data_IF_681700275897
#
_entry.id   IF_681700275897
#
_cell.length_a   1.000
_cell.length_b   1.000
_cell.length_c   1.000
_cell.angle_alpha   90.00
_cell.angle_beta   90.00
_cell.angle_gamma   90.00
#
_symmetry.space_group_name_H-M   'P 1'
#
loop_
_entity.id
_entity.type
_entity.pdbx_description
1 polymer ?
#
# COMPACT_ATOMS: atom_id res chain seq x y z
N UNK A 1 7.42 -1.79 -12.57
CA UNK A 1 7.19 -2.48 -11.43
C UNK A 1 5.71 -1.55 -11.11
N UNK A 2 5.49 -0.31 -11.30
CA UNK A 2 3.84 0.04 -11.38
C UNK A 2 3.36 -0.59 -12.21
N UNK A 3 2.99 -0.91 -13.27
CA UNK A 3 2.23 -1.92 -14.05
C UNK A 3 1.99 -3.24 -13.72
N UNK A 4 2.72 -3.78 -13.39
CA UNK A 4 2.67 -5.00 -12.19
C UNK A 4 1.71 -4.57 -11.15
N UNK A 5 2.22 -3.99 -10.04
CA UNK A 5 1.25 -3.81 -8.73
C UNK A 5 -0.46 -3.27 -9.21
N UNK A 6 -0.03 -2.33 -10.24
CA UNK A 6 -1.37 -1.93 -11.00
C UNK A 6 -2.46 -3.40 -10.90
N UNK A 7 -1.93 -3.70 -11.87
CA UNK A 7 -2.38 -4.97 -12.49
C UNK A 7 -2.98 -6.02 -11.58
N UNK A 8 -2.16 -6.22 -11.00
CA UNK A 8 -1.85 -7.10 -9.60
C UNK A 8 -3.62 -6.98 -8.52
N UNK A 9 -3.28 -5.71 -8.62
CA UNK A 9 -4.33 -4.90 -7.40
C UNK A 9 -5.60 -4.79 -8.55
N UNK A 10 -6.09 -4.51 -9.38
CA UNK A 10 -7.10 -4.97 -10.23
C UNK A 10 -7.83 -6.30 -10.59
N UNK A 11 -6.75 -7.20 -10.32
CA UNK A 11 -7.24 -8.41 -10.77
C UNK A 11 -7.51 -8.83 -9.46
N UNK A 12 -7.14 -8.59 -8.17
CA UNK A 12 -7.26 -9.06 -7.17
C UNK A 12 -9.02 -8.41 -6.92
N UNK A 13 -9.16 -7.44 -7.40
CA UNK A 13 -10.52 -6.73 -7.11
C UNK A 13 -11.32 -7.15 -7.75
N UNK A 14 -11.09 -7.83 -9.24
CA UNK A 14 -11.94 -7.98 -10.23
C UNK A 14 -12.45 -9.58 -9.58
N UNK A 15 -11.85 -10.51 -8.68
CA UNK A 15 -11.33 -11.66 -7.91
C UNK A 15 -12.78 -11.75 -7.23
N UNK A 16 -12.38 -10.80 -6.42
CA UNK A 16 -12.81 -10.73 -4.83
C UNK A 16 -14.49 -9.25 -5.23
N UNK A 17 -15.00 -8.89 -6.30
CA UNK A 17 -16.10 -8.03 -6.59
C UNK A 17 -16.15 -7.23 -6.05
N UNK A 18 -14.81 -6.26 -6.09
CA UNK A 18 -14.79 -5.19 -5.34
C UNK A 18 -14.70 -3.98 -6.22
N UNK A 19 -15.74 -3.15 -5.43
CA UNK A 19 -15.60 -1.76 -6.11
C UNK A 19 -14.39 -1.12 -6.23
N UNK A 20 -13.57 -1.00 -7.31
CA UNK A 20 -11.94 -0.50 -7.41
C UNK A 20 -12.29 0.57 -8.14
N UNK A 21 -11.65 2.19 -7.80
CA UNK A 21 -11.76 3.29 -7.56
C UNK A 21 -10.46 3.88 -7.54
N UNK A 22 -9.85 4.37 -9.06
CA UNK A 22 -8.15 4.42 -9.18
C UNK A 22 -7.95 6.12 -9.15
N UNK A 23 -7.51 6.49 -8.07
CA UNK A 23 -6.64 7.70 -8.55
C UNK A 23 -5.67 8.16 -9.37
N UNK A 24 -5.71 8.84 -10.18
CA UNK A 24 -4.27 9.07 -10.57
C UNK A 24 -3.51 10.07 -10.38
N UNK A 25 -2.43 9.46 -10.62
CA UNK A 25 -1.35 10.84 -9.82
C UNK A 25 -0.63 11.75 -10.45
N UNK A 26 -1.24 12.96 -9.67
CA UNK A 26 -1.09 14.40 -10.47
C UNK A 26 0.52 14.84 -10.60
N UNK A 27 1.34 14.48 -9.71
CA UNK A 27 2.57 15.09 -9.36
C UNK A 27 2.67 15.72 -7.66
N UNK A 28 1.18 15.98 -7.04
CA UNK A 28 1.07 16.56 -5.51
C UNK A 28 0.60 15.29 -5.23
N UNK A 29 1.53 14.48 -4.31
CA UNK A 29 1.08 12.93 -3.86
C UNK A 29 -0.21 13.95 -2.50
N UNK A 30 0.19 14.63 -1.94
CA UNK A 30 -1.01 15.03 -0.62
C UNK A 30 -2.15 15.10 -1.43
N UNK A 31 -2.60 16.06 -2.57
CA UNK A 31 -3.56 16.23 -2.97
C UNK A 31 -4.09 15.38 -3.52
N UNK A 32 -3.40 14.08 -4.52
CA UNK A 32 -3.78 12.90 -4.47
C UNK A 32 -4.56 12.14 -3.81
N UNK A 33 -3.45 11.71 -2.36
CA UNK A 33 -4.26 11.09 -1.14
C UNK A 33 -5.32 11.66 -0.71
N UNK A 34 -5.44 12.69 -0.86
CA UNK A 34 -7.14 13.77 -0.03
C UNK A 34 -8.00 13.30 -0.89
N UNK A 35 -7.68 13.26 -2.31
CA UNK A 35 -8.61 12.89 -3.44
C UNK A 35 -9.32 11.67 -2.60
N UNK A 36 -8.48 10.85 -2.65
CA UNK A 36 -9.16 9.52 -2.39
C UNK A 36 -9.61 8.85 -1.25
N UNK A 37 -9.08 10.12 0.06
CA UNK A 37 -10.15 10.11 1.04
C UNK A 37 -11.64 10.67 0.67
N UNK A 38 -11.60 11.75 0.34
CA UNK A 38 -12.71 12.34 -0.01
C UNK A 38 -13.94 11.42 -0.45
N UNK A 39 -13.36 10.36 -1.06
CA UNK A 39 -14.08 9.35 -2.47
C UNK A 39 -15.03 8.11 -0.80
N UNK A 40 -14.48 8.70 0.33
CA UNK A 40 -15.26 7.73 1.42
C UNK A 40 -15.21 6.84 1.32
N UNK A 41 -14.07 5.80 0.73
CA UNK A 41 -13.60 4.14 0.89
C UNK A 41 -13.71 3.37 1.90
N UNK A 42 -13.79 2.66 2.12
CA UNK A 42 -13.23 1.23 3.18
C UNK A 42 -11.94 1.27 3.32
N UNK A 43 -11.27 1.15 2.21
CA UNK A 43 -9.68 0.79 2.32
C UNK A 43 -9.45 1.98 0.70
N UNK A 44 -8.08 2.33 1.54
CA UNK A 44 -7.47 3.47 0.44
C UNK A 44 -6.19 2.24 0.29
N UNK A 45 -6.02 1.76 -1.05
CA UNK A 45 -4.24 0.84 -1.68
C UNK A 45 -3.88 2.15 -1.86
N UNK A 46 -2.50 1.38 -1.45
CA UNK A 46 -1.12 2.14 -2.09
C UNK A 46 -0.27 1.10 -2.47
N UNK A 47 0.19 1.16 -4.07
CA UNK A 47 0.92 0.32 -4.37
C UNK A 47 2.04 1.10 -5.30
N UNK A 48 3.60 0.27 -4.58
CA UNK A 48 4.81 1.22 -4.46
C UNK A 48 5.20 2.39 -3.56
N UNK A 49 6.44 2.63 -4.25
CA UNK A 49 7.01 3.75 -3.36
C UNK A 49 6.64 4.89 -3.40
N UNK A 50 6.36 5.46 -4.39
CA UNK A 50 5.84 6.79 -5.27
C UNK A 50 5.30 7.67 -3.94
N UNK A 51 4.47 7.56 -3.29
CA UNK A 51 3.85 8.01 -2.16
C UNK A 51 4.13 7.93 -0.31
N UNK A 52 5.14 7.61 -0.41
CA UNK A 52 5.24 6.81 0.46
C UNK A 52 5.73 8.40 1.95
N UNK A 53 6.30 9.11 1.32
CA UNK A 53 6.83 10.09 2.48
C UNK A 53 5.18 11.16 2.79
N UNK A 54 4.87 11.24 1.69
CA UNK A 54 3.34 11.71 1.76
C UNK A 54 2.17 10.98 2.77
N UNK A 55 2.56 9.57 2.75
CA UNK A 55 1.22 8.77 3.30
C UNK A 55 2.02 9.16 5.07
N UNK A 56 3.44 8.87 4.95
CA UNK A 56 4.15 8.96 6.54
C UNK A 56 3.14 9.83 7.49
N UNK A 57 2.83 11.07 6.31
CA UNK A 57 2.14 12.42 6.98
C UNK A 57 0.87 12.28 7.67
N UNK A 58 -0.37 11.96 6.26
CA UNK A 58 -1.26 12.13 6.01
C UNK A 58 -1.95 10.82 6.84
N UNK A 59 -1.57 10.01 6.92
CA UNK A 59 -2.48 8.90 7.48
C UNK A 59 -2.57 8.74 9.27
N UNK A 60 -1.54 9.65 9.96
CA UNK A 60 -1.71 9.94 11.35
C UNK A 60 -2.89 10.92 11.81
N UNK A 61 -3.04 11.34 10.85
CA UNK A 61 -4.05 12.71 10.76
C UNK A 61 -5.82 11.93 10.43
N UNK A 62 -5.70 11.00 9.80
CA UNK A 62 -6.93 10.51 9.37
C UNK A 62 -7.06 8.92 10.06
N UNK A 63 -7.26 8.58 11.38
CA UNK A 63 -6.99 7.56 11.83
C UNK A 63 -7.70 6.46 12.06
N UNK A 64 -9.30 7.80 11.15
CA UNK A 64 -10.49 6.55 11.02
C UNK A 64 -10.42 5.97 9.69
N UNK A 65 -9.14 6.20 9.10
CA UNK A 65 -9.39 5.66 7.54
C UNK A 65 -8.35 4.46 7.74
N UNK A 66 -8.64 3.52 7.03
CA UNK A 66 -7.43 2.37 6.74
C UNK A 66 -6.79 2.45 5.63
N UNK A 67 -5.74 1.97 5.33
CA UNK A 67 -4.47 2.35 4.65
C UNK A 67 -3.95 1.05 4.42
N UNK A 68 -3.54 0.15 3.24
CA UNK A 68 -2.93 -0.72 3.04
C UNK A 68 -1.71 -0.59 2.04
N UNK A 69 -0.70 -0.55 2.21
CA UNK A 69 0.59 -0.53 1.49
C UNK A 69 0.83 -1.41 0.95
N UNK A 70 1.25 -1.84 -0.40
CA UNK A 70 1.77 -3.23 -0.84
C UNK A 70 2.80 -2.47 -1.50
N UNK A 71 4.28 -3.39 -1.26
CA UNK A 71 5.49 -3.37 -1.74
C UNK A 71 6.64 -1.91 -1.20
N UNK A 72 5.87 -1.49 -0.19
CA UNK A 72 6.56 -0.21 0.06
C UNK A 72 6.24 -0.24 1.83
N UNK A 73 7.09 0.29 3.10
CA UNK A 73 6.18 0.50 4.50
C UNK A 73 6.03 1.94 4.89
N UNK A 74 5.61 2.85 5.66
CA UNK A 74 5.75 3.66 6.48
C UNK A 74 6.74 3.06 7.78
N UNK A 75 7.50 3.91 8.30
CA UNK A 75 8.66 3.47 9.16
C UNK A 75 7.76 3.45 10.54
N UNK A 76 6.97 4.23 10.79
CA UNK A 76 5.94 3.99 12.20
C UNK A 76 4.48 4.19 12.00
N UNK A 77 4.03 3.65 11.58
CA UNK A 77 2.64 2.72 11.11
C UNK A 77 1.63 3.45 12.21
N UNK A 78 0.77 3.98 12.08
CA UNK A 78 -0.12 4.21 13.09
C UNK A 78 -1.10 3.10 12.95
N UNK A 79 -2.45 2.82 13.78
CA UNK A 79 -3.05 1.57 13.57
C UNK A 79 -3.85 1.24 12.65
N UNK A 80 -3.78 2.76 11.53
CA UNK A 80 -4.74 2.34 10.43
C UNK A 80 -4.07 2.21 9.08
N UNK A 81 -3.01 1.74 9.46
CA UNK A 81 -1.67 1.79 8.38
C UNK A 81 -1.37 -0.12 8.52
N UNK A 82 -1.84 -0.72 7.31
CA UNK A 82 -0.84 -2.10 7.10
C UNK A 82 0.12 -2.13 6.48
N UNK A 83 0.65 -2.42 6.34
CA UNK A 83 1.71 -2.71 5.34
C UNK A 83 2.49 -4.17 4.48
N UNK A 84 2.43 -4.64 3.41
CA UNK A 84 2.92 -5.48 2.89
C UNK A 84 4.19 -5.79 2.38
N UNK A 85 5.35 -5.98 2.49
CA UNK A 85 6.62 -5.95 2.12
C UNK A 85 7.51 -7.48 2.17
N UNK A 86 8.21 -7.40 1.31
CA UNK A 86 9.15 -8.68 0.88
C UNK A 86 10.38 -8.36 0.30
N UNK A 87 11.57 -9.29 0.67
CA UNK A 87 12.56 -9.50 0.41
C UNK A 87 12.86 -8.07 -1.18
N UNK A 88 13.40 -7.27 -1.00
CA UNK A 88 13.14 -6.70 -2.64
C UNK A 88 12.40 -5.03 -2.60
N UNK A 89 11.88 -5.34 -1.97
CA UNK A 89 10.52 -3.96 -1.81
C UNK A 89 10.08 -4.01 -0.46
N UNK A 90 10.91 -3.01 0.59
CA UNK A 90 11.15 -2.36 1.60
C UNK A 90 11.58 -0.98 2.26
N UNK A 91 10.79 -0.15 0.44
CA UNK A 91 11.10 1.26 0.89
C UNK A 91 10.22 1.90 2.20
N UNK A 92 11.07 2.18 2.86
CA UNK A 92 10.02 3.31 4.12
C UNK A 92 10.25 5.10 3.87
N UNK A 93 10.67 5.62 2.98
CA UNK A 93 10.69 6.97 2.58
C UNK A 93 12.46 7.45 2.52
N UNK A 94 12.18 8.55 1.76
CA UNK A 94 13.82 9.89 1.66
C UNK A 94 14.40 9.53 2.83
N UNK A 95 15.66 8.94 2.75
CA UNK A 95 16.82 8.86 3.60
C UNK A 95 16.53 7.88 4.94
N UNK A 96 15.50 7.25 4.95
CA UNK A 96 15.34 6.13 5.66
C UNK A 96 16.12 4.62 5.02
N UNK A 97 17.38 3.89 5.73
CA UNK A 97 16.94 2.45 4.91
C UNK A 97 16.31 1.35 4.90
N UNK A 98 16.35 1.01 3.73
CA UNK A 98 15.92 -0.51 3.28
C UNK A 98 15.97 -1.70 4.40
N UNK A 99 15.16 -2.51 4.79
CA UNK A 99 15.41 -3.80 5.41
C UNK A 99 15.72 -4.53 4.30
N UNK A 100 16.04 -4.66 3.74
CA UNK A 100 16.28 -5.49 1.88
C UNK A 100 17.29 -4.64 1.04
N UNK A 101 17.86 -4.78 -0.10
CA UNK A 101 18.32 -3.96 -1.26
C UNK A 101 16.94 -3.92 -2.09
N UNK A 102 16.92 -3.04 -3.08
CA UNK A 102 15.65 -2.62 -3.60
C UNK A 102 15.97 -3.48 -4.89
N UNK A 103 14.75 -4.48 -5.50
CA UNK A 103 14.65 -5.34 -6.50
C UNK A 103 13.94 -5.25 -7.48
N UNK A 104 13.49 -4.65 -8.54
CA UNK A 104 12.47 -4.49 -8.94
C UNK A 104 12.00 -5.83 -9.89
N UNK A 105 12.82 -6.64 -9.94
CA UNK A 105 12.36 -8.48 -10.29
C UNK A 105 11.77 -9.24 -9.24
N UNK A 106 11.52 -8.58 -8.11
CA UNK A 106 10.77 -9.04 -6.86
C UNK A 106 9.53 -8.59 -7.09
N UNK A 107 9.04 -7.99 -8.07
CA UNK A 107 7.54 -7.33 -8.20
C UNK A 107 7.21 -8.14 -9.25
N UNK A 108 6.64 -9.39 -9.02
CA UNK A 108 5.66 -10.37 -9.80
C UNK A 108 4.01 -10.05 -9.57
N UNK A 109 3.40 -10.58 -10.85
CA UNK A 109 2.20 -10.92 -10.62
C UNK A 109 1.53 -11.80 -9.74
N UNK A 110 2.04 -12.89 -9.39
CA UNK A 110 1.56 -13.89 -8.10
C UNK A 110 2.33 -13.23 -6.63
N UNK A 111 3.25 -12.36 -6.44
CA UNK A 111 3.81 -12.26 -4.97
C UNK A 111 2.96 -10.61 -5.00
N UNK A 112 2.55 -10.14 -5.92
CA UNK A 112 1.31 -8.64 -5.90
C UNK A 112 0.32 -9.61 -5.46
N UNK A 113 -0.92 -10.55 -5.95
CA UNK A 113 -1.72 -11.00 -5.59
C UNK A 113 -1.66 -11.84 -4.11
N UNK A 114 -0.12 -12.47 -3.74
CA UNK A 114 -0.21 -12.91 -2.26
C UNK A 114 -0.27 -11.64 -1.75
N UNK A 115 0.35 -10.50 -1.34
CA UNK A 115 0.26 -9.35 -0.41
C UNK A 115 -0.97 -8.84 -0.59
N UNK A 116 -1.46 -8.73 -1.56
CA UNK A 116 -3.19 -8.16 -1.47
C UNK A 116 -3.88 -9.12 -0.76
N UNK A 117 -3.90 -10.54 -0.85
CA UNK A 117 -4.63 -11.00 -0.09
C UNK A 117 -4.34 -11.13 1.84
N UNK A 118 -2.68 -11.14 1.43
CA UNK A 118 -2.23 -10.99 2.96
C UNK A 118 -2.64 -10.01 3.83
N UNK A 119 -2.52 -8.90 3.20
CA UNK A 119 -2.85 -7.52 3.49
C UNK A 119 -4.17 -7.16 3.66
N UNK A 120 -5.01 -7.77 3.11
CA UNK A 120 -6.62 -7.48 2.83
C UNK A 120 -7.21 -8.32 4.31
N UNK A 121 -6.74 -9.02 4.33
CA UNK A 121 -6.66 -10.39 5.61
C UNK A 121 -6.67 -9.66 6.67
N UNK A 122 -5.40 -8.79 6.76
CA UNK A 122 -5.30 -8.58 7.98
C UNK A 122 -5.53 -7.45 8.70
N UNK A 123 -6.36 -6.91 7.49
CA UNK A 123 -6.95 -5.35 8.01
C UNK A 123 -8.64 -5.93 8.34
N UNK A 124 -8.94 -6.61 7.48
CA UNK A 124 -10.39 -7.28 8.45
C UNK A 124 -10.43 -8.30 9.22
N UNK A 125 -9.52 -8.46 9.53
CA UNK A 125 -9.36 -9.23 10.89
C UNK A 125 -9.10 -8.34 12.25
N UNK A 126 -8.28 -6.98 11.47
CA UNK A 126 -8.30 -6.13 12.66
C UNK A 126 -6.81 -6.10 13.10
N UNK A 127 -6.17 -6.79 12.42
CA UNK A 127 -4.61 -6.81 12.47
C UNK A 127 -3.98 -5.69 11.92
N UNK A 128 -4.48 -4.47 12.34
CA UNK A 128 -3.34 -3.47 11.62
C UNK A 128 -2.60 -2.61 12.62
N UNK A 129 -1.80 -1.73 11.69
CA UNK A 129 -0.83 -0.68 12.40
C UNK A 129 0.65 -1.96 12.45
N UNK A 130 0.59 -2.75 11.09
CA UNK A 130 1.91 -3.41 11.52
C UNK A 130 2.49 -3.31 9.84
N UNK A 131 3.85 -4.11 9.59
CA UNK A 131 4.15 -4.39 8.56
C UNK A 131 4.24 -6.04 8.79
N UNK A 132 3.70 -6.14 7.60
CA UNK A 132 3.56 -8.12 6.82
C UNK A 132 4.65 -8.23 5.99
N UNK A 133 5.31 -9.30 6.21
CA UNK A 133 6.59 -9.73 5.48
C UNK A 133 5.65 -11.12 5.04
N UNK A 134 6.12 -11.22 3.16
CA UNK A 134 5.34 -12.38 3.00
C UNK A 134 7.05 -12.82 1.76
N UNK A 135 6.67 -14.40 1.66
CA UNK A 135 8.09 -14.57 0.75
C UNK A 135 8.18 -14.21 -0.81
#
# INVERSE_FOLDING_TARGET
QTRVLTAGVQEWAKDERVDLRTVQATGDPIDDISRAIDLGPDLIVSAGNGVIDALALITASHLGQDFLIIGAEVAEPTHNVTAVCWEGASFRGEGLPMASAYDPDSFTPERVGRAMRAGTTAVLTGTTGIIVWID
#
